data_IF_937558152562
#
_entry.id   IF_937558152562
#
_cell.length_a   1.000
_cell.length_b   1.000
_cell.length_c   1.000
_cell.angle_alpha   90.00
_cell.angle_beta   90.00
_cell.angle_gamma   90.00
#
_symmetry.space_group_name_H-M   'P 1'
#
loop_
_entity.id
_entity.type
_entity.pdbx_description
1 polymer ?
#
# COMPACT_ATOMS: atom_id res chain seq x y z
N UNK A 1 -75.78 14.77 -72.48
CA UNK A 1 -77.03 13.78 -72.49
C UNK A 1 -76.51 12.62 -71.43
N UNK A 2 -77.44 12.30 -70.77
CA UNK A 2 -77.45 11.25 -69.66
C UNK A 2 -77.00 11.34 -68.83
N UNK A 3 -77.73 11.68 -67.48
CA UNK A 3 -77.89 11.55 -66.23
C UNK A 3 -77.98 10.07 -66.06
N UNK A 4 -77.39 8.80 -65.31
CA UNK A 4 -78.28 8.23 -63.74
C UNK A 4 -77.72 7.88 -62.63
N UNK A 5 -78.10 8.22 -61.82
CA UNK A 5 -77.90 7.87 -60.53
C UNK A 5 -77.87 6.52 -60.03
N UNK A 6 -77.55 6.64 -58.28
CA UNK A 6 -77.75 5.30 -57.38
C UNK A 6 -77.00 4.56 -57.17
N UNK A 7 -76.68 4.11 -55.94
CA UNK A 7 -77.02 4.16 -54.90
C UNK A 7 -76.00 3.95 -53.40
N UNK A 8 -76.39 3.97 -52.51
CA UNK A 8 -76.01 3.88 -51.19
C UNK A 8 -76.15 2.54 -50.73
N UNK A 9 -74.73 2.02 -50.23
CA UNK A 9 -75.20 1.08 -49.00
C UNK A 9 -73.89 1.36 -47.98
N UNK A 10 -74.16 1.66 -46.99
CA UNK A 10 -73.23 1.80 -46.02
C UNK A 10 -72.54 0.48 -45.47
N UNK A 11 -71.78 0.68 -44.79
CA UNK A 11 -71.16 -0.63 -43.83
C UNK A 11 -69.87 -0.13 -43.08
N UNK A 12 -70.26 0.40 -41.47
CA UNK A 12 -69.39 1.12 -40.91
C UNK A 12 -68.63 -0.15 -40.38
N UNK A 13 -67.42 -0.06 -40.07
CA UNK A 13 -66.44 -0.99 -39.77
C UNK A 13 -65.49 -0.32 -38.38
N UNK A 14 -66.30 -0.43 -37.39
CA UNK A 14 -65.36 -0.20 -35.81
C UNK A 14 -64.37 -0.80 -35.83
N UNK A 15 -63.07 0.07 -35.81
CA UNK A 15 -62.08 -0.32 -35.84
C UNK A 15 -61.80 -0.10 -34.67
N UNK A 16 -61.44 -1.21 -33.48
CA UNK A 16 -60.96 -1.28 -32.20
C UNK A 16 -59.10 -1.14 -32.32
N UNK A 17 -58.48 0.38 -32.16
CA UNK A 17 -57.30 0.21 -31.75
C UNK A 17 -57.47 0.23 -30.17
N UNK A 18 -56.18 -1.53 -30.61
CA UNK A 18 -55.56 -2.04 -29.52
C UNK A 18 -54.43 -0.89 -29.32
N UNK A 19 -54.37 0.11 -27.88
CA UNK A 19 -53.24 0.53 -27.42
C UNK A 19 -51.90 -0.86 -26.78
N UNK A 20 -51.17 -1.05 -27.64
CA UNK A 20 -49.92 -1.55 -26.99
C UNK A 20 -49.51 -0.85 -26.39
N UNK A 21 -49.71 -0.59 -24.68
CA UNK A 21 -49.20 -0.69 -23.86
C UNK A 21 -47.65 -1.09 -23.75
N UNK A 22 -46.22 -0.85 -24.41
CA UNK A 22 -44.82 -1.32 -24.22
C UNK A 22 -44.49 -0.44 -22.82
N UNK A 23 -45.13 -1.39 -21.45
CA UNK A 23 -43.80 -1.00 -20.29
C UNK A 23 -42.41 -1.39 -20.14
N UNK A 24 -41.96 -0.16 -20.76
CA UNK A 24 -40.43 -0.59 -21.15
C UNK A 24 -40.34 -0.72 -18.93
N UNK A 25 -39.75 -1.73 -18.98
CA UNK A 25 -38.74 -2.11 -17.20
C UNK A 25 -37.93 -1.34 -17.66
N UNK A 26 -37.73 -0.37 -17.23
CA UNK A 26 -36.30 -0.33 -16.69
C UNK A 26 -35.79 -1.14 -15.46
N UNK A 27 -35.03 -1.89 -16.23
CA UNK A 27 -34.41 -2.94 -14.95
C UNK A 27 -33.49 -2.13 -14.69
N UNK A 28 -33.35 -1.78 -12.98
CA UNK A 28 -32.06 -1.20 -12.38
C UNK A 28 -31.60 -2.86 -12.40
N UNK A 29 -30.51 -2.34 -13.15
CA UNK A 29 -28.83 -3.07 -13.10
C UNK A 29 -28.64 -2.23 -12.16
N UNK A 30 -27.96 -2.93 -11.01
CA UNK A 30 -27.45 -2.59 -9.55
C UNK A 30 -25.98 -1.96 -10.53
N UNK A 31 -25.80 -1.27 -9.94
CA UNK A 31 -24.27 -0.65 -10.74
C UNK A 31 -23.38 -1.49 -9.99
N UNK A 32 -22.39 -2.32 -10.97
CA UNK A 32 -21.09 -2.97 -10.62
C UNK A 32 -20.40 -1.74 -10.17
N UNK A 33 -20.13 -2.76 -8.87
CA UNK A 33 -19.16 -1.93 -7.78
C UNK A 33 -17.71 -1.86 -8.50
N UNK A 34 -17.36 -0.66 -8.79
CA UNK A 34 -16.11 -0.62 -9.82
C UNK A 34 -14.46 -1.27 -9.12
N UNK A 35 -14.53 -1.78 -7.35
CA UNK A 35 -13.40 -1.76 -6.54
C UNK A 35 -14.08 -3.40 -5.69
N UNK A 36 -14.16 -4.30 -6.41
CA UNK A 36 -14.90 -5.30 -5.42
C UNK A 36 -13.49 -6.00 -5.08
N UNK A 37 -12.84 -5.43 -5.49
CA UNK A 37 -11.43 -6.54 -4.48
C UNK A 37 -11.09 -6.28 -3.18
N UNK A 38 -10.28 -7.54 -2.70
CA UNK A 38 -9.53 -7.27 -1.44
C UNK A 38 -8.31 -7.89 -1.19
N UNK A 39 -7.08 -7.37 -0.30
CA UNK A 39 -6.19 -8.19 0.22
C UNK A 39 -6.25 -9.26 0.97
N UNK A 40 -5.99 -10.30 0.65
CA UNK A 40 -6.14 -11.64 1.32
C UNK A 40 -5.06 -12.10 1.74
N UNK A 41 -4.81 -12.22 3.00
CA UNK A 41 -3.61 -12.85 3.74
C UNK A 41 -3.15 -14.33 3.70
N UNK A 42 -2.02 -15.29 3.29
CA UNK A 42 -1.85 -16.48 3.42
C UNK A 42 -0.31 -16.61 3.95
N UNK A 43 -0.05 -17.96 4.21
CA UNK A 43 1.26 -18.37 5.18
C UNK A 43 1.47 -19.77 4.15
N UNK A 44 2.70 -19.75 3.47
CA UNK A 44 3.47 -20.85 2.79
C UNK A 44 3.82 -21.80 3.61
N UNK A 45 4.66 -22.84 3.62
CA UNK A 45 5.40 -23.71 4.12
C UNK A 45 6.76 -23.31 4.60
N UNK A 46 7.31 -23.38 5.38
CA UNK A 46 8.53 -22.94 6.12
C UNK A 46 9.05 -24.48 6.33
N UNK A 47 10.63 -24.59 6.23
CA UNK A 47 11.22 -25.69 6.26
C UNK A 47 12.82 -25.62 6.47
N UNK A 48 13.51 -24.23 6.30
CA UNK A 48 14.83 -23.80 6.77
C UNK A 48 14.48 -22.59 8.34
N UNK A 49 15.46 -23.21 9.17
CA UNK A 49 15.81 -22.97 10.23
C UNK A 49 14.71 -20.83 10.43
N UNK A 50 15.50 -20.54 9.61
CA UNK A 50 15.46 -19.29 9.73
C UNK A 50 13.78 -18.70 9.07
N UNK A 51 13.46 -19.84 8.08
CA UNK A 51 12.47 -19.32 7.18
C UNK A 51 11.16 -20.01 8.29
N UNK A 52 11.33 -20.72 9.30
CA UNK A 52 10.74 -21.43 10.40
C UNK A 52 10.31 -20.00 11.41
N UNK A 53 11.35 -19.53 11.79
CA UNK A 53 11.68 -18.17 12.51
C UNK A 53 10.77 -17.02 11.84
N UNK A 54 11.39 -16.59 10.97
CA UNK A 54 10.17 -15.92 10.32
C UNK A 54 8.86 -15.86 10.25
N UNK A 55 8.58 -17.57 10.09
CA UNK A 55 7.18 -17.32 10.07
C UNK A 55 6.56 -17.19 11.58
N UNK A 56 7.34 -18.04 12.43
CA UNK A 56 6.69 -17.75 13.80
C UNK A 56 6.07 -17.03 14.07
N UNK A 57 7.34 -16.12 13.55
CA UNK A 57 6.70 -14.53 14.33
C UNK A 57 6.37 -13.87 13.25
N UNK A 58 5.58 -13.62 12.05
CA UNK A 58 4.65 -13.30 11.59
C UNK A 58 3.03 -13.97 12.05
N UNK A 59 2.89 -14.83 11.87
CA UNK A 59 1.91 -16.16 12.49
C UNK A 59 1.20 -15.49 14.22
N UNK A 60 2.34 -15.45 14.75
CA UNK A 60 2.24 -14.90 16.43
C UNK A 60 1.66 -13.67 16.39
N UNK A 61 2.09 -12.64 15.76
CA UNK A 61 2.00 -11.29 15.57
C UNK A 61 0.46 -10.92 15.17
N UNK A 62 -0.11 -12.04 13.88
CA UNK A 62 -1.18 -11.95 12.82
C UNK A 62 -0.29 -10.99 12.25
N UNK A 63 0.65 -11.15 11.46
CA UNK A 63 0.97 -9.47 10.86
C UNK A 63 0.08 -9.47 9.35
N UNK A 64 -0.06 -10.58 8.60
CA UNK A 64 -0.40 -10.39 7.42
C UNK A 64 -1.86 -10.42 7.37
N UNK A 65 -2.49 -10.68 8.28
CA UNK A 65 -3.99 -10.49 8.44
C UNK A 65 -4.71 -9.17 8.96
N UNK A 66 -3.59 -8.80 9.91
CA UNK A 66 -3.92 -7.07 10.29
C UNK A 66 -3.72 -5.93 9.49
N UNK A 67 -2.59 -6.24 8.67
CA UNK A 67 -2.09 -5.64 7.54
C UNK A 67 -3.30 -5.65 6.03
N UNK A 68 -3.46 -7.37 6.38
CA UNK A 68 -4.92 -7.32 5.10
C UNK A 68 -6.27 -6.50 5.44
N UNK A 69 -6.19 -6.41 6.81
CA UNK A 69 -7.65 -5.72 7.28
C UNK A 69 -7.24 -4.36 7.52
N UNK A 70 -6.48 -4.15 7.20
CA UNK A 70 -5.86 -2.00 7.27
C UNK A 70 -6.21 -1.80 5.55
N UNK A 71 -5.63 -2.56 5.19
CA UNK A 71 -5.77 -2.02 3.40
C UNK A 71 -6.64 -2.26 3.25
N UNK A 72 -8.02 -3.65 3.19
CA UNK A 72 -9.30 -3.43 3.38
C UNK A 72 -9.95 -3.09 3.90
N UNK A 73 -9.39 -2.19 5.10
CA UNK A 73 -10.42 -1.12 5.77
C UNK A 73 -10.76 0.13 5.22
N UNK A 74 -9.29 0.79 4.33
CA UNK A 74 -8.79 1.69 3.89
C UNK A 74 -9.17 2.38 2.15
N UNK A 75 -8.68 1.50 1.27
CA UNK A 75 -8.69 1.15 0.04
C UNK A 75 -9.48 0.24 -0.64
N UNK A 76 -10.05 1.19 -1.70
CA UNK A 76 -10.77 0.28 -2.42
C UNK A 76 -9.91 -0.24 -3.70
N UNK A 77 -9.56 -1.77 -3.82
CA UNK A 77 -9.16 -2.22 -4.77
C UNK A 77 -10.05 -2.74 -5.52
N UNK A 78 -9.35 -3.14 -7.03
CA UNK A 78 -10.39 -3.26 -8.25
C UNK A 78 -10.54 -4.45 -8.70
N UNK A 79 -9.73 -5.45 -7.95
CA UNK A 79 -9.28 -6.71 -8.10
C UNK A 79 -8.77 -6.94 -6.39
N UNK A 80 -8.69 -8.68 -6.13
CA UNK A 80 -7.74 -9.37 -5.39
C UNK A 80 -6.75 -8.92 -5.47
N UNK A 81 -5.91 -8.90 -4.18
CA UNK A 81 -4.54 -8.84 -4.12
C UNK A 81 -4.05 -9.89 -3.33
N UNK A 82 -3.33 -10.62 -3.50
CA UNK A 82 -2.79 -12.03 -2.80
C UNK A 82 -1.40 -10.87 -2.12
N UNK A 83 -1.80 -10.80 -0.41
CA UNK A 83 -0.30 -10.99 0.30
C UNK A 83 0.50 -12.21 0.93
N UNK A 84 1.61 -13.04 0.13
CA UNK A 84 2.27 -13.89 1.19
C UNK A 84 3.49 -13.81 1.54
N UNK A 85 3.30 -14.42 3.00
CA UNK A 85 4.75 -14.75 3.29
C UNK A 85 4.80 -16.24 3.30
N UNK A 86 5.97 -16.34 2.53
CA UNK A 86 6.60 -17.71 2.22
C UNK A 86 8.40 -17.74 2.23
N UNK A 87 8.81 -18.82 2.07
CA UNK A 87 10.06 -19.17 2.31
C UNK A 87 10.83 -19.10 0.58
N UNK A 88 11.87 -18.28 0.89
CA UNK A 88 12.51 -17.70 -0.44
C UNK A 88 13.75 -18.34 -0.99
N UNK A 89 14.24 -18.97 0.23
CA UNK A 89 15.83 -19.07 0.45
C UNK A 89 16.58 -17.99 0.05
N UNK A 90 16.35 -16.66 0.28
CA UNK A 90 17.01 -15.42 0.24
C UNK A 90 15.94 -14.28 0.89
N UNK A 91 16.77 -13.35 1.43
CA UNK A 91 16.46 -12.22 2.46
C UNK A 91 15.63 -11.24 0.94
N UNK A 92 14.03 -11.07 1.11
CA UNK A 92 13.74 -10.22 0.21
C UNK A 92 12.33 -10.03 0.86
N UNK A 93 11.65 -9.36 0.19
CA UNK A 93 10.37 -8.61 -0.66
C UNK A 93 9.75 -8.49 -2.03
N UNK A 94 9.13 -8.43 -2.11
CA UNK A 94 8.74 -8.13 -3.38
C UNK A 94 7.19 -8.07 -3.98
N UNK A 95 6.34 -6.67 -4.96
CA UNK A 95 5.22 -6.83 -5.75
C UNK A 95 5.65 -7.78 -7.14
N UNK A 96 4.48 -8.18 -7.22
CA UNK A 96 4.28 -9.21 -8.54
C UNK A 96 3.17 -8.62 -9.23
N UNK A 97 3.31 -7.65 -10.43
CA UNK A 97 1.87 -7.19 -11.19
C UNK A 97 0.96 -8.11 -12.03
N UNK A 98 1.91 -9.03 -12.40
CA UNK A 98 1.10 -9.96 -12.89
C UNK A 98 0.26 -10.82 -12.49
N UNK A 99 0.86 -11.33 -11.09
CA UNK A 99 -0.30 -12.72 -10.12
C UNK A 99 -0.70 -11.47 -8.78
N UNK A 100 -0.68 -10.15 -8.90
CA UNK A 100 -1.08 -9.08 -7.97
C UNK A 100 -0.75 -9.74 -6.55
N UNK A 101 0.16 -10.05 -6.62
CA UNK A 101 0.83 -10.73 -5.23
C UNK A 101 2.33 -9.83 -4.36
N UNK A 102 1.81 -9.00 -3.22
CA UNK A 102 2.85 -8.78 -2.56
C UNK A 102 3.32 -9.80 -1.77
N UNK A 103 4.67 -10.32 -1.50
CA UNK A 103 5.40 -11.13 -1.05
C UNK A 103 6.22 -10.59 -0.04
N UNK A 104 6.28 -11.26 1.01
CA UNK A 104 7.21 -11.34 2.37
C UNK A 104 8.06 -12.82 2.73
N UNK A 105 9.24 -12.54 2.44
CA UNK A 105 10.05 -13.47 2.79
C UNK A 105 10.66 -13.52 4.35
N UNK A 106 10.00 -15.14 4.61
CA UNK A 106 10.20 -15.50 6.15
C UNK A 106 11.48 -14.92 6.40
N UNK A 107 12.71 -15.15 5.55
CA UNK A 107 14.17 -14.92 5.73
C UNK A 107 14.31 -13.28 5.91
N UNK A 108 13.74 -12.61 5.20
CA UNK A 108 13.75 -11.29 5.61
C UNK A 108 13.16 -10.98 7.32
N UNK A 109 11.80 -11.55 7.84
CA UNK A 109 11.24 -11.23 8.99
C UNK A 109 12.52 -11.87 10.00
N UNK A 110 13.23 -12.94 9.08
CA UNK A 110 14.11 -13.61 10.73
C UNK A 110 15.64 -12.73 10.75
N UNK A 111 16.38 -12.13 9.40
CA UNK A 111 17.33 -10.90 9.34
C UNK A 111 16.70 -10.39 10.12
N UNK A 112 15.54 -8.91 10.14
CA UNK A 112 15.23 -8.54 10.95
C UNK A 112 14.88 -8.37 12.22
N UNK A 113 14.39 -9.89 13.15
CA UNK A 113 15.00 -9.91 14.23
C UNK A 113 16.16 -10.54 14.66
N UNK A 114 16.76 -10.45 14.18
CA UNK A 114 18.32 -10.91 14.60
C UNK A 114 19.42 -9.71 13.94
N UNK A 115 18.51 -8.56 13.54
CA UNK A 115 19.30 -7.61 13.45
C UNK A 115 19.02 -6.64 14.30
N UNK A 116 17.53 -6.63 15.55
CA UNK A 116 17.31 -6.01 16.30
C UNK A 116 17.87 -6.81 17.66
N UNK A 117 18.68 -7.77 18.18
CA UNK A 117 18.58 -8.39 19.08
C UNK A 117 18.37 -9.78 19.14
N UNK A 118 18.05 -10.18 18.61
CA UNK A 118 17.44 -11.90 18.73
C UNK A 118 16.12 -11.88 19.83
N UNK A 119 15.58 -12.92 20.50
CA UNK A 119 14.00 -13.49 20.79
C UNK A 119 14.59 -12.84 22.24
N UNK A 120 15.97 -12.88 22.80
CA UNK A 120 16.72 -11.85 24.24
C UNK A 120 16.84 -10.69 24.04
N UNK A 121 16.33 -9.78 23.83
CA UNK A 121 16.79 -8.42 23.67
C UNK A 121 15.13 -7.77 23.95
N UNK A 122 15.09 -7.13 24.92
CA UNK A 122 13.88 -5.67 24.97
C UNK A 122 13.13 -5.50 23.97
N UNK A 123 12.23 -5.55 23.25
CA UNK A 123 11.97 -5.23 22.02
C UNK A 123 12.11 -5.43 20.99
N UNK A 124 13.08 -6.25 20.58
CA UNK A 124 13.21 -7.09 19.29
C UNK A 124 12.29 -7.83 18.28
N UNK A 125 11.35 -7.70 19.22
CA UNK A 125 10.09 -8.41 18.31
C UNK A 125 8.99 -7.41 18.06
N UNK A 126 9.14 -6.56 18.69
CA UNK A 126 8.30 -5.19 18.12
C UNK A 126 9.07 -4.33 17.14
N UNK A 127 10.16 -4.25 17.50
CA UNK A 127 11.50 -3.07 16.24
C UNK A 127 11.30 -4.48 15.23
N UNK A 128 12.01 -5.85 14.96
CA UNK A 128 11.40 -6.71 13.90
C UNK A 128 10.36 -6.37 13.06
N UNK A 129 8.72 -6.63 13.87
CA UNK A 129 7.53 -6.14 13.55
C UNK A 129 7.29 -4.97 12.56
N UNK A 130 7.61 -4.23 13.35
CA UNK A 130 7.67 -2.59 12.82
C UNK A 130 8.80 -2.57 11.58
N UNK A 131 9.71 -2.71 11.17
CA UNK A 131 10.94 -2.76 10.30
C UNK A 131 9.95 -3.40 9.22
N UNK A 132 9.52 -4.84 9.31
CA UNK A 132 8.97 -5.73 8.15
C UNK A 132 7.49 -5.21 8.04
N UNK A 133 6.49 -4.24 8.60
CA UNK A 133 5.59 -3.52 8.13
C UNK A 133 5.64 -2.51 7.57
N UNK A 134 7.02 -1.75 7.32
CA UNK A 134 7.74 -0.61 6.71
C UNK A 134 8.44 -1.10 5.24
N UNK A 135 9.05 -2.42 5.53
CA UNK A 135 8.72 -3.12 4.34
C UNK A 135 7.96 -3.23 3.14
N UNK A 136 6.26 -3.92 4.08
CA UNK A 136 5.47 -4.32 3.68
C UNK A 136 4.44 -2.97 2.83
N UNK A 137 5.03 -1.51 3.36
CA UNK A 137 4.26 -0.28 2.94
C UNK A 137 4.58 -0.19 1.50
N UNK A 138 6.65 -0.23 1.85
CA UNK A 138 6.89 -0.23 0.30
C UNK A 138 6.36 -1.27 -1.03
N UNK A 139 6.56 -2.62 -0.25
CA UNK A 139 5.73 -3.18 -1.30
C UNK A 139 3.99 -2.73 -1.75
N UNK A 140 3.09 -2.56 -0.73
CA UNK A 140 2.24 -1.90 -1.33
C UNK A 140 2.35 -0.66 -2.35
N UNK A 141 3.60 -0.16 -1.98
CA UNK A 141 3.37 1.27 -2.76
C UNK A 141 3.65 1.17 -4.61
N UNK A 142 4.21 -0.05 -4.36
CA UNK A 142 4.72 -0.84 -6.20
C UNK A 142 3.15 -0.96 -6.52
N UNK A 143 2.77 -1.85 -5.65
CA UNK A 143 1.31 -2.47 -5.92
C UNK A 143 -0.08 -0.68 -6.63
N UNK A 144 -0.07 -0.32 -5.56
CA UNK A 144 -1.26 0.76 -6.01
C UNK A 144 -0.26 1.79 -6.84
N UNK A 145 0.93 2.07 -6.94
CA UNK A 145 1.44 2.81 -8.58
C UNK A 145 1.06 1.90 -9.60
N UNK A 146 1.49 0.63 -9.69
CA UNK A 146 0.75 -0.86 -10.72
C UNK A 146 -0.39 -0.30 -10.59
N UNK A 147 -1.63 -0.95 -9.66
CA UNK A 147 -2.98 -1.11 -9.79
C UNK A 147 -3.75 0.53 -10.03
N UNK A 148 -3.25 1.21 -9.61
CA UNK A 148 -4.00 2.67 -10.01
C UNK A 148 -3.26 4.00 -11.53
N UNK A 149 -2.23 2.94 -12.25
CA UNK A 149 -1.53 3.44 -12.88
C UNK A 149 -0.82 5.11 -12.18
N UNK A 150 -0.62 5.37 -11.53
CA UNK A 150 -0.13 6.50 -10.62
C UNK A 150 0.96 6.96 -11.41
N UNK A 151 1.18 8.21 -11.36
CA UNK A 151 2.13 9.08 -11.93
C UNK A 151 3.01 9.59 -11.20
N UNK A 152 4.40 8.65 -11.01
CA UNK A 152 5.51 9.27 -10.43
C UNK A 152 6.40 9.91 -11.21
N UNK A 153 7.65 10.89 -10.42
CA UNK A 153 8.92 11.19 -10.69
C UNK A 153 9.89 10.55 -10.12
N UNK A 154 11.29 10.62 -10.86
CA UNK A 154 12.25 9.94 -10.27
C UNK A 154 11.92 8.37 -9.92
N UNK A 155 12.75 7.84 -9.52
CA UNK A 155 13.12 6.69 -9.24
C UNK A 155 11.74 5.80 -8.50
N UNK A 156 11.15 5.00 -8.87
CA UNK A 156 10.28 4.73 -8.22
C UNK A 156 10.39 3.82 -7.32
N UNK A 157 11.80 3.24 -6.67
CA UNK A 157 12.07 2.46 -5.20
C UNK A 157 12.21 3.81 -4.08
N UNK A 158 12.62 5.25 -4.66
CA UNK A 158 12.57 6.42 -3.92
C UNK A 158 11.38 6.82 -3.47
N UNK A 159 10.38 6.72 -4.50
CA UNK A 159 8.80 7.03 -4.64
C UNK A 159 8.05 6.32 -3.82
N UNK A 160 8.26 4.54 -3.55
CA UNK A 160 8.04 3.54 -2.85
C UNK A 160 8.25 4.10 -1.44
N UNK A 161 9.20 4.58 -0.40
CA UNK A 161 9.64 4.66 0.51
C UNK A 161 9.15 5.82 0.51
N UNK A 162 9.05 7.00 -0.08
CA UNK A 162 7.94 8.46 0.03
C UNK A 162 6.61 7.86 0.78
N UNK A 163 5.79 6.59 -0.25
CA UNK A 163 4.45 6.59 -0.06
C UNK A 163 4.26 5.86 1.30
N UNK A 164 5.41 4.72 1.79
CA UNK A 164 5.42 4.03 2.78
C UNK A 164 5.38 4.92 4.03
N UNK A 165 6.27 6.18 4.20
CA UNK A 165 6.24 7.05 5.07
C UNK A 165 4.98 7.78 5.26
N UNK A 166 4.27 8.29 3.87
CA UNK A 166 3.18 9.35 3.73
C UNK A 166 2.26 7.69 5.17
N UNK A 167 2.01 6.75 3.82
CA UNK A 167 0.76 6.03 4.50
C UNK A 167 1.42 5.52 6.30
N UNK A 168 1.93 5.49 6.63
CA UNK A 168 2.87 5.34 8.13
C UNK A 168 2.28 6.73 8.60
N UNK A 169 2.87 7.63 8.02
CA UNK A 169 3.14 9.16 9.29
C UNK A 169 1.79 9.72 9.49
N UNK A 170 1.09 9.33 8.04
CA UNK A 170 -0.61 10.29 8.09
C UNK A 170 -1.41 9.69 9.55
N UNK A 171 -1.82 10.65 9.97
CA UNK A 171 -2.82 10.87 11.00
C UNK A 171 -3.68 10.40 10.89
N UNK A 172 -4.65 9.73 9.78
CA UNK A 172 -6.11 9.37 9.22
C UNK A 172 -5.88 8.11 8.56
N UNK A 173 -4.76 7.90 8.41
CA UNK A 173 -4.22 6.66 7.29
C UNK A 173 -4.38 5.22 7.51
N UNK A 174 -3.66 4.37 6.69
CA UNK A 174 -4.12 3.35 7.12
C UNK A 174 -3.99 2.07 8.29
N UNK A 175 -2.75 2.83 8.38
CA UNK A 175 -2.25 2.37 10.19
C UNK A 175 -3.41 2.40 11.14
N UNK A 176 -4.38 1.96 11.68
CA UNK A 176 -5.32 2.07 12.34
C UNK A 176 -5.18 1.01 13.87
N UNK A 177 -4.52 0.23 13.05
CA UNK A 177 -4.73 -0.88 14.53
C UNK A 177 -3.03 -0.57 15.40
N UNK A 178 -2.11 -0.01 14.93
CA UNK A 178 -0.80 0.41 14.73
C UNK A 178 -0.83 1.27 15.90
N UNK A 179 -0.21 1.52 17.59
CA UNK A 179 -0.76 2.34 18.72
C UNK A 179 0.42 3.32 18.40
N UNK A 180 1.36 3.44 17.97
CA UNK A 180 2.90 4.07 17.74
C UNK A 180 2.88 4.47 15.85
N UNK A 181 2.75 4.73 15.50
CA UNK A 181 2.88 4.97 13.42
C UNK A 181 4.49 5.36 13.62
N UNK A 182 4.77 6.82 14.51
CA UNK A 182 6.22 7.27 14.30
C UNK A 182 6.91 5.94 14.83
N UNK A 183 6.64 5.14 15.93
CA UNK A 183 7.65 4.06 16.11
C UNK A 183 7.63 3.37 15.25
N UNK A 184 6.59 2.93 14.42
CA UNK A 184 7.06 1.95 12.94
C UNK A 184 8.45 2.71 11.92
N UNK A 185 8.05 3.90 11.74
CA UNK A 185 9.11 4.18 10.74
C UNK A 185 10.24 4.45 11.42
N UNK A 186 10.62 4.86 12.51
CA UNK A 186 11.72 5.09 13.09
C UNK A 186 12.53 3.15 13.32
N UNK A 187 11.58 2.76 13.39
CA UNK A 187 12.56 1.16 13.41
C UNK A 187 12.75 0.52 12.25
N UNK A 188 11.72 1.04 11.09
CA UNK A 188 12.09 1.36 9.68
C UNK A 188 13.00 2.00 8.85
N UNK A 189 13.33 2.76 9.47
CA UNK A 189 14.62 3.64 9.14
C UNK A 189 15.69 3.39 10.19
N UNK A 190 15.71 2.71 11.16
CA UNK A 190 16.83 1.91 11.82
C UNK A 190 17.14 0.67 11.00
N UNK A 191 16.31 0.10 10.67
CA UNK A 191 16.88 -1.18 9.70
C UNK A 191 17.58 -1.25 8.64
N UNK A 192 17.35 0.24 7.77
CA UNK A 192 18.23 0.42 6.88
C UNK A 192 19.69 1.04 7.31
N UNK A 193 19.75 1.32 8.56
CA UNK A 193 21.15 1.72 9.72
C UNK A 193 21.82 -0.06 9.66
N UNK A 194 20.98 -0.39 10.27
CA UNK A 194 21.49 -1.94 10.41
C UNK A 194 21.77 -2.46 9.30
N UNK A 195 21.46 -2.60 7.95
CA UNK A 195 21.79 -2.52 6.99
C UNK A 195 22.95 -2.36 6.53
N UNK A 196 23.02 -1.10 6.50
CA UNK A 196 24.23 -0.34 6.71
C UNK A 196 25.47 -0.85 6.81
N UNK A 197 25.31 -0.68 8.38
CA UNK A 197 26.68 -1.09 9.34
C UNK A 197 27.09 -2.62 8.43
N UNK A 198 25.99 -3.26 8.14
CA UNK A 198 26.68 -5.17 8.13
C UNK A 198 27.35 -4.95 6.95
N UNK A 199 26.53 -4.07 5.67
CA UNK A 199 27.57 -4.12 4.42
C UNK A 199 28.43 -3.72 4.09
N UNK A 200 29.46 -2.80 4.96
CA UNK A 200 30.40 -2.27 5.11
C UNK A 200 30.47 -0.40 4.07
N UNK A 201 31.76 -0.46 3.56
CA UNK A 201 31.83 0.45 2.84
C UNK A 201 31.06 1.14 1.27
N UNK A 202 30.33 2.00 1.30
CA UNK A 202 29.60 2.18 -0.19
C UNK A 202 30.88 2.21 -1.26
N UNK A 203 30.07 1.47 -2.26
CA UNK A 203 31.30 1.64 -3.91
C UNK A 203 30.20 2.53 -4.69
N UNK A 204 31.04 2.88 -6.04
CA UNK A 204 30.50 3.50 -7.05
C UNK A 204 29.22 2.20 -7.50
N UNK A 205 29.52 1.55 -7.31
CA UNK A 205 28.33 0.17 -8.00
C UNK A 205 26.83 0.48 -7.29
N UNK A 206 27.26 0.61 -5.78
CA UNK A 206 26.21 0.69 -5.20
C UNK A 206 25.16 2.29 -5.70
N UNK A 207 25.38 3.35 -5.87
CA UNK A 207 24.82 4.21 -6.56
C UNK A 207 24.17 3.96 -7.88
N UNK A 208 24.99 2.92 -9.08
CA UNK A 208 24.01 2.40 -9.92
C UNK A 208 22.87 1.25 -9.69
N UNK A 209 22.79 1.11 -8.58
CA UNK A 209 21.14 0.90 -7.96
C UNK A 209 20.00 0.58 -8.29
N UNK A 210 18.91 0.45 -8.40
CA UNK A 210 17.49 0.81 -8.33
C UNK A 210 17.35 1.21 -6.96
N UNK A 211 17.48 0.76 -5.93
CA UNK A 211 17.42 1.54 -4.78
C UNK A 211 19.01 1.94 -4.78
N UNK A 212 18.51 3.21 -3.71
CA UNK A 212 19.29 4.09 -3.23
C UNK A 212 19.72 3.63 -1.86
N UNK A 213 21.22 4.07 -1.33
CA UNK A 213 21.86 3.02 -0.32
C UNK A 213 21.31 3.38 0.82
N UNK A 214 21.45 2.59 1.57
CA UNK A 214 20.89 2.42 2.81
C UNK A 214 20.82 3.98 3.49
N UNK A 215 21.83 4.51 3.73
CA UNK A 215 22.10 5.74 4.78
C UNK A 215 21.13 7.00 3.87
N UNK A 216 20.94 7.06 2.69
CA UNK A 216 20.19 7.77 1.72
C UNK A 216 18.64 7.50 2.63
N UNK A 217 18.06 6.31 2.55
CA UNK A 217 16.99 5.62 3.22
C UNK A 217 16.90 6.34 4.41
N UNK A 218 17.69 5.93 5.05
CA UNK A 218 17.23 5.93 6.31
C UNK A 218 17.30 7.32 6.77
N UNK A 219 17.83 8.87 6.42
CA UNK A 219 18.13 10.07 6.35
C UNK A 219 16.93 10.57 5.72
N UNK A 220 16.35 10.06 4.71
CA UNK A 220 14.82 10.15 3.86
C UNK A 220 13.82 9.98 4.92
N UNK A 221 13.67 8.66 5.52
CA UNK A 221 12.60 8.44 6.75
C UNK A 221 12.79 9.23 7.45
N UNK A 222 13.94 9.63 8.44
CA UNK A 222 13.87 10.52 9.75
C UNK A 222 13.91 11.43 9.30
N UNK A 223 13.86 12.24 8.24
CA UNK A 223 13.88 13.32 7.82
C UNK A 223 12.16 13.83 7.28
N UNK A 224 11.17 12.82 6.95
CA UNK A 224 9.99 12.54 7.22
C UNK A 224 9.17 12.30 8.32
N UNK A 225 9.94 11.21 9.17
CA UNK A 225 9.49 11.82 10.36
C UNK A 225 9.38 12.88 11.37
N UNK A 226 10.69 13.55 11.00
CA UNK A 226 10.37 14.85 11.83
C UNK A 226 10.10 15.85 11.15
N UNK A 227 10.16 15.76 9.80
CA UNK A 227 8.93 16.71 9.29
C UNK A 227 7.21 16.43 9.26
N UNK A 228 6.95 15.27 9.84
CA UNK A 228 5.43 15.21 10.36
C UNK A 228 5.21 15.94 11.14
N UNK A 229 5.85 15.72 12.45
CA UNK A 229 5.69 16.67 13.44
C UNK A 229 7.28 17.31 14.15
N UNK A 230 7.84 18.36 13.87
CA UNK A 230 9.14 18.89 14.47
C UNK A 230 9.27 18.67 15.78
N UNK A 231 7.69 19.32 16.72
CA UNK A 231 8.05 19.13 17.91
C UNK A 231 7.91 18.31 18.86
N UNK A 232 6.92 16.81 18.14
CA UNK A 232 7.36 15.89 19.17
C UNK A 232 8.17 14.88 18.89
N UNK A 233 9.23 15.31 17.77
CA UNK A 233 10.48 14.52 17.12
C UNK A 233 11.61 15.78 17.61
N UNK A 234 11.46 16.75 18.28
CA UNK A 234 13.07 17.59 18.16
C UNK A 234 14.00 16.70 18.54
N UNK A 235 13.64 15.69 19.79
CA UNK A 235 14.75 14.71 19.73
C UNK A 235 15.86 14.17 19.37
N UNK A 236 15.12 13.86 18.00
CA UNK A 236 16.31 13.43 16.91
C UNK A 236 17.23 14.56 16.77
N UNK A 237 17.21 15.31 16.67
CA UNK A 237 18.01 16.80 16.43
C UNK A 237 19.15 16.61 17.91
N UNK A 238 18.62 16.67 19.00
CA UNK A 238 19.36 16.72 20.16
C UNK A 238 20.14 15.89 20.06
N UNK A 239 19.90 14.15 19.87
CA UNK A 239 20.64 13.15 20.25
C UNK A 239 21.54 12.62 18.66
N UNK A 240 21.40 13.58 18.00
CA UNK A 240 22.11 13.56 17.13
C UNK A 240 22.15 12.73 15.35
N UNK A 241 20.38 12.14 15.71
CA UNK A 241 20.03 11.32 14.70
C UNK A 241 19.68 12.00 13.52
N UNK A 242 18.92 12.92 13.22
CA UNK A 242 18.80 14.17 12.75
C UNK A 242 19.99 14.95 12.39
N UNK A 243 20.75 15.09 11.64
CA UNK A 243 21.72 16.52 11.33
C UNK A 243 20.78 17.81 11.22
N UNK A 244 21.04 18.38 12.40
CA UNK A 244 20.37 20.09 11.75
C UNK A 244 20.17 20.76 10.58
N UNK A 245 21.26 20.67 9.86
CA UNK A 245 21.35 21.30 8.48
C UNK A 245 20.01 20.15 7.33
N UNK A 246 20.35 19.10 7.48
CA UNK A 246 18.84 18.16 7.08
C UNK A 246 17.54 18.65 7.53
N UNK A 247 17.57 18.59 8.92
CA UNK A 247 16.30 18.85 9.36
C UNK A 247 15.44 20.28 9.15
N UNK A 248 16.61 21.27 8.59
CA UNK A 248 15.89 22.73 8.65
C UNK A 248 14.46 22.50 7.09
N UNK A 249 14.77 21.72 6.37
CA UNK A 249 14.21 21.33 5.37
C UNK A 249 13.06 20.29 5.28
N UNK A 250 12.66 19.85 6.50
CA UNK A 250 11.97 18.37 6.45
C UNK A 250 10.56 18.31 6.31
N UNK A 251 10.19 19.29 7.49
CA UNK A 251 8.60 19.82 7.55
C UNK A 251 8.22 20.35 6.47
N UNK A 252 8.80 21.45 5.74
CA UNK A 252 8.37 21.80 3.98
C UNK A 252 8.62 20.78 3.09
N UNK A 253 9.33 19.25 3.20
CA UNK A 253 9.73 18.05 2.01
C UNK A 253 8.51 17.32 2.71
N UNK A 254 8.18 17.26 4.00
CA UNK A 254 7.15 16.28 4.61
C UNK A 254 5.26 16.63 4.16
N UNK A 255 5.06 18.13 3.79
CA UNK A 255 4.24 19.05 4.19
C UNK A 255 3.61 18.74 2.44
N UNK A 256 5.10 18.61 1.75
CA UNK A 256 5.13 18.50 -0.12
C UNK A 256 4.38 17.18 -0.60
N UNK A 257 5.28 15.78 -0.10
CA UNK A 257 4.95 14.48 -0.18
C UNK A 257 3.72 14.07 0.55
N UNK A 258 2.76 14.73 1.63
CA UNK A 258 1.24 14.60 2.19
C UNK A 258 0.76 14.89 1.48
N UNK A 259 0.90 16.50 0.91
CA UNK A 259 -0.29 17.13 -0.28
C UNK A 259 -0.18 16.00 -1.59
N UNK A 260 1.06 15.54 -2.25
CA UNK A 260 0.87 14.80 -3.48
C UNK A 260 0.52 13.59 -3.14
N UNK A 261 0.80 12.94 -2.26
CA UNK A 261 -0.21 11.53 -1.87
C UNK A 261 -1.62 11.66 -1.63
N UNK A 262 -1.80 12.07 -0.09
CA UNK A 262 -3.54 12.84 -0.18
C UNK A 262 -4.05 12.85 -1.80
N UNK A 263 -3.49 13.58 -2.84
CA UNK A 263 -4.35 13.93 -4.13
C UNK A 263 -3.94 12.55 -4.97
N UNK A 264 -2.60 12.21 -4.98
CA UNK A 264 -3.32 10.72 -6.02
C UNK A 264 -3.71 9.38 -5.34
N UNK A 265 -3.47 9.40 -3.82
CA UNK A 265 -4.73 8.29 -3.49
C UNK A 265 -6.34 8.85 -2.82
N UNK A 266 -6.55 9.88 -3.01
CA UNK A 266 -7.67 10.49 -2.39
C UNK A 266 -9.03 9.62 -3.08
N UNK A 267 -8.66 9.60 -3.93
CA UNK A 267 -9.46 8.84 -4.98
C UNK A 267 -10.07 7.16 -4.71
N UNK A 268 -9.32 6.89 -4.23
CA UNK A 268 -8.87 5.24 -3.79
C UNK A 268 -8.88 5.22 -2.66
N UNK A 269 -9.07 6.07 -1.68
CA UNK A 269 -9.44 5.92 -0.23
C UNK A 269 -10.80 5.42 -0.03
N UNK A 270 -11.65 4.52 0.95
CA UNK A 270 -12.92 4.40 1.52
C UNK A 270 -13.51 5.69 2.41
#
# INVERSE_FOLDING_TARGET
MGRVRAGTTGAAWAGVLGAVVLTAACGNRAAVDPYPGRMVATYGEATTSEAVRGRELMMNTRMLEVLAEDVNSSLKLPADVSLVGEQCDRVNATWNSVDRRIKICYELVDLSLRLFGDDDAPNSVDEATNSTIGVFFHELAHALISIYDLPFTGREEDVADQLAAFVILEPDGVLKEFPDPAQVAEDYALMFKLWADQRGDVGLSDFAATHSVNETRMYNLKCWIYGSDPAAHADMIVDGRLPEDRAAGCQEEYDQLSRAWSKLLGPYLK
#
